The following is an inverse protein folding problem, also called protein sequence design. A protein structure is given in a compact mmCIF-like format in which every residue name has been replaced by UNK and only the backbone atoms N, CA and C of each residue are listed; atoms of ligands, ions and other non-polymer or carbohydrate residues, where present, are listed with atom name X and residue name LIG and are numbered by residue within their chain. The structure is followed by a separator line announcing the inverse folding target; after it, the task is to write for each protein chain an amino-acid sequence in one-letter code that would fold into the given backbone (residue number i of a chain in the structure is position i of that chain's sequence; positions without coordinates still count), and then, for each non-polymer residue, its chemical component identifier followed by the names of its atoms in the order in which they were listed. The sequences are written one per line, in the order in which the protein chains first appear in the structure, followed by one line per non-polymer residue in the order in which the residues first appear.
data_IF_811480409725
#
_entry.id   IF_811480409725
#
_cell.length_a   1.000
_cell.length_b   1.000
_cell.length_c   1.000
_cell.angle_alpha   90.00
_cell.angle_beta   90.00
_cell.angle_gamma   90.00
#
_symmetry.space_group_name_H-M   'P 1'
#
loop_
_entity.id
_entity.type
_entity.pdbx_description
1 polymer ?
#
# COMPACT_ATOMS: atom_id res chain seq x y z
N UNK A 1 6.32 16.64 7.86
CA UNK A 1 7.76 16.24 8.21
C UNK A 1 7.54 15.11 9.02
N UNK A 2 8.18 14.53 9.28
CA UNK A 2 8.09 12.65 9.57
C UNK A 2 7.27 11.80 8.68
N UNK A 3 7.80 11.00 7.71
CA UNK A 3 9.23 10.02 8.52
C UNK A 3 9.52 9.49 6.60
N UNK A 4 10.95 10.46 5.93
CA UNK A 4 11.45 9.70 5.33
C UNK A 4 12.61 9.35 5.61
N UNK A 5 12.49 7.77 5.52
CA UNK A 5 13.64 7.52 5.00
C UNK A 5 13.21 6.09 5.58
N UNK A 6 12.89 4.66 4.39
CA UNK A 6 14.23 3.91 4.51
C UNK A 6 14.37 3.20 3.01
N UNK A 7 15.32 3.50 2.60
CA UNK A 7 16.30 3.43 1.57
C UNK A 7 16.95 5.24 0.75
N UNK A 8 17.69 5.47 1.82
CA UNK A 8 18.74 6.57 1.12
C UNK A 8 19.70 6.31 0.14
N UNK A 9 19.22 6.01 -0.79
CA UNK A 9 20.35 6.42 -2.09
C UNK A 9 19.57 6.55 -3.19
N UNK A 10 18.76 7.17 -3.53
CA UNK A 10 18.49 7.52 -4.79
C UNK A 10 17.91 8.67 -4.91
N UNK A 11 18.20 9.43 -6.45
CA UNK A 11 18.94 10.94 -6.52
C UNK A 11 16.59 11.85 -6.73
N UNK A 12 17.10 12.90 -5.70
CA UNK A 12 16.27 13.41 -5.51
C UNK A 12 15.11 13.86 -6.24
N UNK A 13 15.48 14.13 -7.56
CA UNK A 13 14.08 13.41 -8.79
C UNK A 13 13.18 12.32 -8.80
N UNK A 14 13.82 11.35 -8.62
CA UNK A 14 12.87 9.95 -8.49
C UNK A 14 12.16 9.36 -7.34
N UNK A 15 13.07 10.40 -6.36
CA UNK A 15 12.32 10.27 -4.47
C UNK A 15 10.64 11.50 -4.71
N UNK A 16 10.50 12.03 -5.67
CA UNK A 16 9.29 13.19 -5.85
C UNK A 16 8.63 11.92 -6.98
N UNK A 17 8.77 11.77 -7.65
CA UNK A 17 7.95 10.47 -8.66
C UNK A 17 7.68 9.41 -7.86
N UNK A 18 8.41 8.94 -7.03
CA UNK A 18 8.30 7.61 -6.16
C UNK A 18 6.82 7.93 -4.97
N UNK A 19 7.20 9.22 -4.27
CA UNK A 19 6.38 9.69 -3.34
C UNK A 19 4.91 9.79 -4.27
N UNK A 20 4.47 10.57 -5.38
CA UNK A 20 3.40 10.58 -6.10
C UNK A 20 2.73 9.02 -6.21
N UNK A 21 4.04 8.02 -6.37
CA UNK A 21 3.03 6.82 -7.19
C UNK A 21 2.48 5.92 -5.50
N UNK A 22 3.47 6.19 -4.63
CA UNK A 22 3.21 5.66 -3.23
C UNK A 22 1.45 6.56 -3.00
N UNK A 23 1.75 7.82 -3.27
CA UNK A 23 0.08 8.55 -2.86
C UNK A 23 -0.92 7.52 -3.37
N UNK A 24 -0.67 7.74 -4.93
CA UNK A 24 -1.58 6.94 -5.94
C UNK A 24 -2.06 5.47 -5.70
N UNK A 25 -0.98 4.61 -5.12
CA UNK A 25 -1.28 3.37 -4.22
C UNK A 25 -2.26 3.34 -3.69
N UNK A 26 -1.76 4.19 -2.10
CA UNK A 26 -2.94 4.15 -1.15
C UNK A 26 -4.19 4.81 -1.32
N UNK A 27 -4.50 5.99 -2.87
CA UNK A 27 -5.35 6.63 -2.95
C UNK A 27 -6.42 5.80 -4.26
N UNK A 28 -5.79 4.85 -4.91
CA UNK A 28 -6.44 4.34 -6.29
C UNK A 28 -7.49 3.11 -6.05
N UNK A 29 -8.42 3.21 -6.82
CA UNK A 29 -9.88 2.11 -5.96
C UNK A 29 -9.61 1.13 -7.32
N UNK A 30 -8.61 1.44 -8.32
CA UNK A 30 -8.00 0.49 -9.27
C UNK A 30 -7.20 -1.31 -8.83
N UNK A 31 -7.85 -2.55 -8.70
CA UNK A 31 -7.33 -3.08 -8.10
C UNK A 31 -6.12 -3.48 -8.99
N UNK A 32 -6.29 -3.52 -10.46
CA UNK A 32 -4.92 -3.69 -11.73
C UNK A 32 -3.95 -2.54 -11.60
N UNK A 33 -4.10 -1.50 -11.39
CA UNK A 33 -3.17 -0.39 -11.22
C UNK A 33 -2.48 -0.53 -9.94
N UNK A 34 -3.04 -0.74 -8.53
CA UNK A 34 -2.73 -1.66 -7.35
C UNK A 34 -1.09 -2.38 -7.63
N UNK A 35 -1.90 -3.54 -8.58
CA UNK A 35 -1.21 -4.89 -8.21
C UNK A 35 0.49 -4.22 -9.12
N UNK A 36 -0.05 -3.57 -10.27
CA UNK A 36 0.84 -3.24 -11.11
C UNK A 36 2.10 -2.14 -10.55
N UNK A 37 1.72 -1.42 -9.37
CA UNK A 37 2.67 -0.64 -8.35
C UNK A 37 3.24 -1.80 -7.37
N UNK A 38 2.66 -2.79 -7.18
CA UNK A 38 3.33 -4.10 -6.65
C UNK A 38 4.43 -4.42 -6.92
N UNK A 39 4.51 -5.03 -8.06
CA UNK A 39 4.84 -5.40 -9.24
C UNK A 39 6.40 -4.40 -9.32
N UNK A 40 6.34 -3.20 -10.10
CA UNK A 40 7.00 -2.84 -10.55
C UNK A 40 8.04 -1.80 -9.31
N UNK A 41 8.03 -2.19 -8.08
CA UNK A 41 8.54 -2.19 -6.65
C UNK A 41 8.92 -3.22 -6.28
N UNK A 42 8.88 -4.69 -6.80
CA UNK A 42 9.20 -5.59 -6.09
C UNK A 42 8.66 -6.14 -4.45
N UNK A 43 7.14 -5.39 -4.45
CA UNK A 43 6.66 -5.31 -3.16
C UNK A 43 6.36 -6.61 -2.25
N UNK A 44 6.83 -6.62 -1.27
CA UNK A 44 6.60 -8.12 -0.27
C UNK A 44 5.62 -8.10 0.52
N UNK A 45 5.54 -6.82 1.29
CA UNK A 45 4.17 -6.16 2.47
C UNK A 45 4.14 -5.39 2.14
N UNK A 46 2.37 -4.88 2.35
CA UNK A 46 1.72 -4.09 2.75
C UNK A 46 1.29 -3.63 3.93
N UNK A 47 1.59 -2.49 4.43
CA UNK A 47 1.30 -1.97 5.89
C UNK A 47 0.05 -0.68 5.66
N UNK A 48 -0.99 -1.21 6.50
CA UNK A 48 -2.35 -0.72 6.24
C UNK A 48 -2.41 -0.13 7.72
N UNK A 49 -2.07 1.03 7.95
CA UNK A 49 -1.97 0.99 9.47
C UNK A 49 -3.21 2.01 10.13
N UNK A 50 -3.74 2.76 11.60
CA UNK A 50 -4.68 3.27 11.63
C UNK A 50 -4.02 4.72 11.89
N UNK A 51 -3.42 5.25 11.21
CA UNK A 51 -3.29 6.75 11.00
C UNK A 51 -4.57 7.95 10.63
N UNK A 52 -5.34 6.76 10.15
CA UNK A 52 -6.84 6.98 9.18
C UNK A 52 -8.14 6.35 9.35
N UNK A 53 -8.44 5.56 10.57
CA UNK A 53 -9.84 4.67 10.39
C UNK A 53 -10.33 5.91 11.58
N UNK A 54 -10.16 6.65 11.74
CA UNK A 54 -10.87 7.77 12.64
C UNK A 54 -11.61 9.32 11.63
N UNK A 55 -11.13 9.09 10.73
CA UNK A 55 -11.25 9.84 9.50
C UNK A 55 -11.95 9.16 8.07
N UNK A 56 -11.60 7.97 7.96
CA UNK A 56 -11.81 7.27 6.46
C UNK A 56 -13.06 6.45 6.26
N UNK A 57 -14.28 6.10 5.60
CA UNK A 57 -15.52 5.47 5.77
C UNK A 57 -14.66 3.67 4.98
N UNK A 58 -15.32 2.73 5.53
CA UNK A 58 -14.92 1.41 5.18
C UNK A 58 -14.57 1.23 3.68
N UNK A 59 -15.09 2.09 2.98
CA UNK A 59 -14.53 1.56 1.33
C UNK A 59 -13.65 1.65 0.66
N UNK A 60 -12.25 2.23 1.67
CA UNK A 60 -10.96 2.43 0.94
C UNK A 60 -10.39 0.78 1.55
N UNK A 61 -10.79 -0.10 2.46
CA UNK A 61 -10.29 -1.22 2.82
C UNK A 61 -10.78 -1.96 1.48
N UNK A 62 -11.96 -2.13 0.66
CA UNK A 62 -12.46 -2.40 -0.16
C UNK A 62 -11.63 -3.20 -0.98
N UNK A 63 -10.59 -2.27 -1.75
CA UNK A 63 -9.55 -3.13 -2.63
C UNK A 63 -8.59 -3.83 -2.19
N UNK A 64 -7.85 -4.20 -0.84
CA UNK A 64 -7.19 -4.72 -0.43
C UNK A 64 -8.23 -6.27 -0.23
N UNK A 65 -9.22 -6.08 0.67
CA UNK A 65 -9.96 -7.35 0.77
C UNK A 65 -10.53 -7.95 -0.44
N UNK A 66 -10.52 -6.83 -1.62
CA UNK A 66 -10.97 -7.28 -2.70
C UNK A 66 -9.74 -8.31 -3.60
N UNK A 67 -8.54 -7.72 -3.44
CA UNK A 67 -6.88 -7.67 -3.55
C UNK A 67 -6.84 -9.54 -3.27
N UNK A 68 -7.02 -9.80 -2.07
CA UNK A 68 -7.18 -11.19 -1.08
C UNK A 68 -7.85 -12.13 -1.74
N UNK A 69 -9.56 -11.48 -2.36
CA UNK A 69 -10.69 -12.22 -2.56
C UNK A 69 -9.65 -13.06 -3.91
N UNK A 70 -8.98 -12.16 -4.71
CA UNK A 70 -8.74 -12.35 -5.89
C UNK A 70 -7.54 -13.38 -5.81
N UNK A 71 -6.70 -13.70 -4.92
CA UNK A 71 -5.51 -13.80 -4.83
C UNK A 71 -4.17 -13.50 -5.35
N UNK A 72 -4.35 -12.42 -4.95
CA UNK A 72 -3.07 -11.19 -5.18
C UNK A 72 -2.59 -10.74 -4.30
N UNK A 73 -3.11 -10.71 -3.15
CA UNK A 73 -2.82 -10.73 -1.79
C UNK A 73 -2.81 -11.42 -0.31
N UNK A 74 -2.73 -11.91 0.72
CA UNK A 74 -2.96 -12.59 1.58
C UNK A 74 -2.65 -11.95 2.49
N UNK A 75 -3.72 -11.49 3.67
CA UNK A 75 -3.88 -11.18 4.75
C UNK A 75 -2.75 -12.01 5.93
N UNK A 76 -1.84 -11.38 6.50
CA UNK A 76 -0.55 -12.12 7.56
C UNK A 76 -0.71 -11.31 9.14
N UNK A 77 -1.69 -10.62 8.99
CA UNK A 77 -1.74 -10.04 10.72
C UNK A 77 -2.77 -8.98 9.85
N UNK A 78 -4.10 -9.15 10.93
CA UNK A 78 -4.66 -7.81 11.29
C UNK A 78 -4.97 -7.49 13.43
N UNK A 79 -5.21 -6.70 13.11
CA UNK A 79 -5.75 -5.65 14.35
C UNK A 79 -6.69 -5.10 14.47
N UNK A 80 -6.95 -4.03 15.31
CA UNK A 80 -8.14 -2.62 15.24
C UNK A 80 -7.43 -1.96 14.83
N UNK A 81 -6.41 -2.00 14.46
CA UNK A 81 -5.83 -0.46 13.64
C UNK A 81 -4.89 -1.03 12.30
N UNK A 82 -4.41 -1.67 12.36
CA UNK A 82 -3.32 -2.44 11.37
C UNK A 82 -4.12 -3.84 10.80
N UNK A 83 -3.42 -3.61 9.21
CA UNK A 83 -3.55 -4.90 8.36
C UNK A 83 -2.34 -4.89 7.94
N UNK A 84 -1.48 -6.15 7.80
CA UNK A 84 -0.31 -6.11 6.93
C UNK A 84 -0.61 -7.52 5.90
N UNK A 85 -0.57 -7.35 4.54
CA UNK A 85 -0.78 -8.05 3.57
C UNK A 85 0.45 -8.20 2.88
N UNK A 86 0.71 -9.54 2.76
CA UNK A 86 1.90 -10.36 1.78
C UNK A 86 1.64 -10.34 0.86
N UNK A 87 2.40 -10.17 -0.69
CA UNK A 87 1.76 -10.26 -2.18
C UNK A 87 2.48 -11.53 -2.56
N UNK A 88 1.12 -12.60 -3.16
CA UNK A 88 1.04 -13.18 -3.35
C UNK A 88 1.59 -13.34 -4.76
N UNK A 89 2.46 -14.12 -5.22
CA UNK A 89 3.25 -14.80 -6.49
C UNK A 89 2.57 -15.36 -7.14
#
# INVERSE_FOLDING_TARGET
WHQRQQRSTVPGWLVSNRISEVNNFYNTTNTQEALNFLHKYDVRYVYAGQLEWVYYLPEGMNKFDEMVQLGYLQEVYRNKGVSIYEVVN
#
